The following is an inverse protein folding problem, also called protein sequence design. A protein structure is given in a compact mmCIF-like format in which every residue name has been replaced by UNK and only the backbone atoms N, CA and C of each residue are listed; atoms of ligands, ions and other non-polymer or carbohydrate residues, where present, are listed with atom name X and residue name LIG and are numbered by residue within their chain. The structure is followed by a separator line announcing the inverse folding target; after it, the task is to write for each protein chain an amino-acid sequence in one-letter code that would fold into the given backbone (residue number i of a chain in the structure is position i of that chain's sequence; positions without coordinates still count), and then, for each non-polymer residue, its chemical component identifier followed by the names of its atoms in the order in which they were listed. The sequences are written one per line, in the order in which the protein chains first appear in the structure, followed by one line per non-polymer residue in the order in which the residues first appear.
data_IF_946376967906
#
_entry.id   IF_946376967906
#
_cell.length_a   1.000
_cell.length_b   1.000
_cell.length_c   1.000
_cell.angle_alpha   90.00
_cell.angle_beta   90.00
_cell.angle_gamma   90.00
#
_symmetry.space_group_name_H-M   'P 1'
#
loop_
_entity.id
_entity.type
_entity.pdbx_description
1 polymer ?
#
# COMPACT_ATOMS: atom_id res chain seq x y z
N UNK A 1 -13.17 11.01 -6.10
CA UNK A 1 -13.65 9.77 -5.85
C UNK A 1 -12.52 9.75 -5.11
N UNK A 2 -12.13 8.84 -4.08
CA UNK A 2 -11.21 8.48 -2.93
C UNK A 2 -10.96 6.71 -3.58
N UNK A 3 -9.35 6.99 -3.43
CA UNK A 3 -8.53 5.85 -4.17
C UNK A 3 -8.43 5.26 -2.62
N UNK A 4 -8.41 4.33 -2.45
CA UNK A 4 -7.92 3.15 -1.57
C UNK A 4 -6.61 2.54 -1.89
N UNK A 5 -6.03 2.07 -1.09
CA UNK A 5 -5.13 1.64 -1.71
C UNK A 5 -4.51 0.38 -0.31
N UNK A 6 -4.47 -1.07 -0.63
CA UNK A 6 -4.07 -2.10 0.02
C UNK A 6 -2.33 -2.27 -0.02
N UNK A 7 -2.26 -2.54 1.26
CA UNK A 7 -0.37 -2.83 1.12
C UNK A 7 -0.63 -4.73 1.32
N UNK A 8 -0.03 -5.47 0.37
CA UNK A 8 0.21 -7.03 0.96
C UNK A 8 1.45 -7.80 0.49
N UNK A 9 1.59 -8.76 0.90
CA UNK A 9 2.60 -9.57 0.77
C UNK A 9 2.59 -10.54 -0.94
N UNK A 10 3.47 -10.50 -1.50
CA UNK A 10 3.61 -11.29 -2.55
C UNK A 10 4.84 -12.13 -2.67
N UNK A 11 4.91 -13.82 -2.43
CA UNK A 11 5.71 -14.70 -2.48
C UNK A 11 5.94 -15.46 -3.79
N UNK A 12 7.20 -15.78 -4.03
CA UNK A 12 7.66 -16.95 -5.31
C UNK A 12 8.49 -17.71 -4.95
N UNK A 13 9.51 -18.33 -5.77
CA UNK A 13 10.83 -18.93 -5.72
C UNK A 13 11.95 -17.79 -5.43
N UNK A 14 11.90 -16.69 -5.56
CA UNK A 14 12.74 -15.93 -5.53
C UNK A 14 12.98 -14.90 -3.80
N UNK A 15 11.84 -14.88 -3.26
CA UNK A 15 11.62 -14.24 -2.00
C UNK A 15 10.05 -14.12 -1.93
N UNK A 16 10.34 -12.52 -1.00
CA UNK A 16 8.85 -12.08 -0.97
C UNK A 16 9.38 -10.72 -0.72
N UNK A 17 8.19 -10.21 -0.94
CA UNK A 17 8.12 -8.12 -1.02
C UNK A 17 6.59 -8.39 -0.52
N UNK A 18 6.39 -6.65 -0.25
CA UNK A 18 5.33 -5.95 0.09
C UNK A 18 4.85 -5.10 -1.36
N UNK A 19 3.93 -4.98 -1.72
CA UNK A 19 3.25 -4.66 -2.92
C UNK A 19 2.11 -3.68 -2.28
N UNK A 20 1.62 -2.77 -3.03
CA UNK A 20 0.75 -1.43 -2.45
C UNK A 20 -0.11 -2.30 -4.24
N UNK A 21 -1.84 -2.31 -3.51
CA UNK A 21 -2.46 -2.65 -4.56
C UNK A 21 -3.39 -1.74 -4.74
N UNK A 22 -3.56 -1.11 -5.79
CA UNK A 22 -4.59 0.55 -6.40
C UNK A 22 -5.60 0.12 -7.17
N UNK A 23 -6.39 0.59 -6.62
CA UNK A 23 -7.84 0.81 -7.34
C UNK A 23 -8.51 -0.37 -7.23
N UNK A 24 -8.50 -0.54 -5.63
CA UNK A 24 -8.88 -1.80 -4.54
C UNK A 24 -10.53 -2.19 -4.93
N UNK A 25 -11.11 -3.34 -4.93
CA UNK A 25 -12.66 -3.24 -4.65
C UNK A 25 -12.73 -4.71 -4.19
N UNK A 26 -14.14 -4.61 -2.91
CA UNK A 26 -14.20 -5.41 -2.35
C UNK A 26 -15.14 -6.06 -2.66
N UNK A 27 -15.02 -7.48 -2.76
CA UNK A 27 -16.26 -8.36 -3.18
C UNK A 27 -16.25 -9.77 -2.31
N UNK A 28 -17.45 -9.66 -1.55
CA UNK A 28 -17.02 -10.86 -0.32
C UNK A 28 -16.33 -10.27 0.82
N UNK A 29 -15.00 -11.50 1.03
CA UNK A 29 -13.99 -10.88 1.84
C UNK A 29 -12.97 -10.98 1.27
N UNK A 30 -12.60 -10.89 -0.30
CA UNK A 30 -11.44 -10.44 -0.94
C UNK A 30 -11.35 -9.17 -1.54
N UNK A 31 -10.50 -8.66 -1.45
CA UNK A 31 -10.00 -7.59 -2.45
C UNK A 31 -9.73 -7.91 -3.63
N UNK A 32 -9.91 -7.12 -4.59
CA UNK A 32 -9.08 -7.30 -6.34
C UNK A 32 -8.70 -5.89 -6.77
N UNK A 33 -7.25 -5.52 -7.08
CA UNK A 33 -6.74 -4.23 -7.48
C UNK A 33 -5.91 -4.61 -8.29
N UNK A 34 -4.73 -3.64 -8.38
CA UNK A 34 -3.48 -4.04 -9.58
C UNK A 34 -2.27 -3.29 -8.67
N UNK A 35 -1.23 -4.16 -8.78
CA UNK A 35 0.08 -4.02 -8.74
C UNK A 35 0.70 -2.29 -8.64
N UNK A 36 1.02 -1.68 -7.94
CA UNK A 36 1.05 -0.19 -7.71
C UNK A 36 2.44 -0.10 -7.33
N UNK A 37 3.04 -1.02 -7.63
CA UNK A 37 5.27 -0.40 -7.65
C UNK A 37 5.66 -2.05 -8.24
N UNK A 38 7.15 -1.41 -8.60
CA UNK A 38 8.00 -2.20 -9.78
C UNK A 38 8.20 -3.58 -8.45
N UNK A 39 8.30 -4.83 -9.18
CA UNK A 39 8.84 -5.62 -8.06
C UNK A 39 10.53 -5.47 -7.93
N UNK A 40 11.34 -6.19 -7.04
CA UNK A 40 12.99 -6.30 -7.06
C UNK A 40 13.18 -7.68 -6.91
N UNK A 41 12.60 -8.48 -6.74
CA UNK A 41 13.02 -9.93 -6.45
C UNK A 41 12.15 -10.57 -7.15
N UNK A 42 10.83 -10.51 -6.48
CA UNK A 42 9.93 -11.75 -7.05
C UNK A 42 10.10 -11.26 -8.53
N UNK A 43 8.76 -12.34 -9.61
CA UNK A 43 8.90 -12.66 -10.89
C UNK A 43 7.59 -12.75 -11.71
N UNK A 44 6.73 -13.10 -10.39
CA UNK A 44 5.77 -13.96 -10.54
C UNK A 44 4.68 -12.73 -10.74
N UNK A 45 4.91 -11.06 -11.06
CA UNK A 45 3.90 -10.80 -10.76
C UNK A 45 4.72 -8.90 -11.61
N UNK A 46 4.33 -8.09 -12.19
CA UNK A 46 4.73 -6.88 -12.61
C UNK A 46 3.28 -5.49 -12.46
N UNK A 47 4.10 -4.12 -12.35
CA UNK A 47 3.25 -3.32 -12.70
C UNK A 47 1.76 -3.50 -13.30
N UNK A 48 0.74 -2.80 -12.71
CA UNK A 48 -0.34 -3.51 -13.20
C UNK A 48 -1.38 -4.69 -13.49
N UNK A 49 -0.60 -5.58 -12.51
CA UNK A 49 -1.21 -7.01 -12.78
C UNK A 49 -2.10 -7.13 -11.52
N UNK A 50 -3.43 -7.09 -12.21
CA UNK A 50 -4.63 -7.67 -11.35
C UNK A 50 -3.95 -9.00 -10.03
N UNK A 51 -4.61 -8.59 -9.02
CA UNK A 51 -4.30 -9.24 -7.52
C UNK A 51 -5.15 -9.45 -7.29
N UNK A 52 -6.25 -10.93 -6.90
CA UNK A 52 -7.27 -11.03 -5.71
C UNK A 52 -6.30 -11.22 -4.35
N UNK A 53 -6.67 -10.54 -2.93
CA UNK A 53 -6.07 -11.39 -1.87
C UNK A 53 -7.32 -11.20 -0.98
N UNK A 54 -7.48 -12.28 0.35
CA UNK A 54 -8.24 -12.12 1.15
C UNK A 54 -7.56 -10.81 1.99
N UNK A 55 -8.88 -10.66 2.78
CA UNK A 55 -9.01 -9.23 3.99
C UNK A 55 -7.89 -9.55 4.58
N UNK A 56 -7.61 -10.96 5.33
CA UNK A 56 -6.56 -11.44 6.33
C UNK A 56 -5.04 -11.08 5.84
N UNK A 57 -4.81 -11.24 4.49
CA UNK A 57 -4.03 -11.07 3.84
C UNK A 57 -2.81 -9.31 3.70
N UNK A 58 -4.30 -8.45 4.49
CA UNK A 58 -3.96 -7.06 4.08
C UNK A 58 -2.93 -6.69 5.84
N UNK A 59 -1.58 -6.00 4.97
CA UNK A 59 -0.46 -5.69 6.04
C UNK A 59 -0.48 -4.28 6.38
N UNK A 60 -1.15 -3.65 5.25
CA UNK A 60 -1.14 -1.88 5.14
C UNK A 60 -2.62 -1.38 4.64
N UNK A 61 -2.75 -0.41 4.85
CA UNK A 61 -4.22 0.63 3.97
C UNK A 61 -3.52 1.74 4.33
N UNK A 62 -4.27 2.31 2.95
CA UNK A 62 -4.70 3.75 2.82
C UNK A 62 -5.81 4.49 2.06
N UNK A 63 -5.89 5.48 2.04
CA UNK A 63 -7.03 6.55 1.51
C UNK A 63 -7.12 7.70 1.53
N UNK A 64 -7.04 8.66 0.17
CA UNK A 64 -7.44 10.64 0.52
C UNK A 64 -8.48 10.83 0.67
N UNK A 65 -8.86 11.75 1.06
CA UNK A 65 -10.15 12.75 1.65
C UNK A 65 -9.30 13.90 2.04
N UNK A 66 -10.30 14.53 1.53
CA UNK A 66 -10.05 16.28 1.94
C UNK A 66 -8.54 16.66 1.97
N UNK A 67 -7.58 15.95 0.88
CA UNK A 67 -6.10 16.25 0.60
C UNK A 67 -5.47 15.73 2.01
N UNK A 68 -6.14 14.80 2.98
CA UNK A 68 -5.38 14.40 3.81
C UNK A 68 -5.13 12.17 3.53
N UNK A 69 -4.14 11.69 3.88
CA UNK A 69 -3.76 10.12 3.71
C UNK A 69 -4.32 9.90 4.93
N UNK A 70 -4.92 9.10 5.16
CA UNK A 70 -5.36 8.28 6.37
C UNK A 70 -4.72 6.92 6.01
N UNK A 71 -4.33 6.10 7.28
CA UNK A 71 -3.82 4.57 7.33
C UNK A 71 -2.45 5.42 7.15
N UNK A 72 -1.74 4.80 6.43
CA UNK A 72 -0.64 4.25 5.94
C UNK A 72 0.49 3.73 7.27
N UNK A 73 -0.10 2.98 7.78
CA UNK A 73 0.77 3.17 9.01
C UNK A 73 2.29 2.91 9.37
N UNK A 74 2.52 2.00 7.82
CA UNK A 74 4.48 1.68 7.71
C UNK A 74 5.08 3.10 7.38
N UNK A 75 4.22 4.02 6.43
CA UNK A 75 5.10 5.65 6.41
C UNK A 75 5.38 5.82 7.85
N UNK A 76 4.38 5.76 8.82
CA UNK A 76 4.11 6.87 9.85
C UNK A 76 5.49 6.27 10.62
N UNK A 77 5.83 4.92 11.13
CA UNK A 77 6.78 4.27 11.48
C UNK A 77 8.25 4.83 10.63
N UNK A 78 8.59 4.74 9.13
CA UNK A 78 9.47 5.34 8.41
C UNK A 78 10.03 6.58 8.99
N UNK A 79 8.67 7.18 9.09
CA UNK A 79 9.01 9.25 9.74
C UNK A 79 9.48 9.72 10.62
N UNK A 80 10.37 8.27 11.33
CA UNK A 80 11.17 8.53 12.57
C UNK A 80 12.65 8.14 12.05
N UNK A 81 12.73 7.71 11.17
CA UNK A 81 14.04 7.40 10.45
C UNK A 81 14.43 8.34 9.35
N UNK A 82 13.51 9.19 8.69
CA UNK A 82 13.70 10.39 7.71
C UNK A 82 14.17 11.25 7.62
N UNK A 83 14.81 12.00 7.36
CA UNK A 83 15.77 13.53 7.65
C UNK A 83 13.85 14.30 7.95
N UNK A 84 14.84 15.11 8.68
CA UNK A 84 13.39 15.95 9.12
C UNK A 84 12.49 16.81 8.04
N UNK A 85 12.97 17.47 7.19
CA UNK A 85 12.71 18.09 5.90
C UNK A 85 11.71 17.32 4.91
N UNK A 86 12.37 16.09 5.30
CA UNK A 86 11.76 15.11 4.10
C UNK A 86 10.29 14.39 5.06
N UNK A 87 10.28 14.22 5.93
CA UNK A 87 9.26 13.72 7.28
C UNK A 87 8.05 14.80 7.26
N UNK A 88 8.51 15.92 7.35
CA UNK A 88 7.94 16.72 7.32
C UNK A 88 6.73 17.10 6.27
N UNK A 89 7.19 17.04 4.94
CA UNK A 89 6.17 17.21 3.64
C UNK A 89 5.20 15.89 3.99
N UNK A 90 5.90 14.73 4.18
CA UNK A 90 4.81 13.56 4.70
C UNK A 90 3.67 13.38 5.52
N UNK A 91 4.45 14.58 7.04
CA UNK A 91 3.20 14.73 8.13
C UNK A 91 2.12 15.96 7.73
N UNK A 92 2.65 16.93 6.84
CA UNK A 92 1.49 18.21 6.43
C UNK A 92 0.67 17.13 5.82
N UNK A 93 0.46 15.82 4.76
CA UNK A 93 -0.57 15.56 4.11
C UNK A 93 -1.36 14.35 5.26
N UNK A 94 -0.11 13.75 5.83
CA UNK A 94 -1.06 13.11 6.55
C UNK A 94 -2.36 13.25 7.46
N UNK A 95 -3.17 12.54 7.50
CA UNK A 95 -4.96 13.04 8.76
C UNK A 95 -3.82 12.09 10.22
N UNK A 96 -4.92 12.93 10.73
CA UNK A 96 -4.42 12.74 12.49
C UNK A 96 -5.08 11.17 12.26
N UNK A 97 -4.59 10.65 13.54
CA UNK A 97 -5.05 9.51 13.72
C UNK A 97 -6.15 9.43 14.98
#
# INVERSE_FOLDING_TARGET
MSKYNIKVQIQDEHGTEYFWLSDVTLKGDAFTGKIDNDPEIVKNVKIGDERTVPKAGIADWMYMKNRKMYGNYTLRVLLKKMDKDEAAKYRAILAPE
#
